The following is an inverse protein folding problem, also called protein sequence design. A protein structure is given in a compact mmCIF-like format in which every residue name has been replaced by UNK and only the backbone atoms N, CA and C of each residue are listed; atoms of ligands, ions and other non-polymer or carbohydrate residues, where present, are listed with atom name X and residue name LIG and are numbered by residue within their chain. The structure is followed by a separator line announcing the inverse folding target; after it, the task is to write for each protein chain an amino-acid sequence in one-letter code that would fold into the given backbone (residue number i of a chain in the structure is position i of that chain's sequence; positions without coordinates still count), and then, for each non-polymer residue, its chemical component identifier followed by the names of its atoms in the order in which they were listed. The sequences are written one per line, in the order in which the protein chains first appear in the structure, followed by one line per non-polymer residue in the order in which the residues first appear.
data_IF_936972561782
#
_entry.id   IF_936972561782
#
_cell.length_a   1.000
_cell.length_b   1.000
_cell.length_c   1.000
_cell.angle_alpha   90.00
_cell.angle_beta   90.00
_cell.angle_gamma   90.00
#
_symmetry.space_group_name_H-M   'P 1'
#
loop_
_entity.id
_entity.type
_entity.pdbx_description
1 polymer ?
#
# COMPACT_ATOMS: atom_id res chain seq x y z
N UNK A 1 -73.33 -23.32 3.69
CA UNK A 1 -72.80 -22.23 4.77
C UNK A 1 -70.97 -22.27 4.90
N UNK A 2 -70.73 -21.44 3.67
CA UNK A 2 -69.88 -20.41 3.93
C UNK A 2 -69.17 -20.19 5.54
N UNK A 3 -68.26 -19.93 5.15
CA UNK A 3 -67.18 -19.67 5.75
C UNK A 3 -65.65 -19.27 5.20
N UNK A 4 -65.75 -18.53 4.55
CA UNK A 4 -64.26 -17.97 4.09
C UNK A 4 -63.70 -16.80 5.49
N UNK A 5 -62.34 -16.43 5.07
CA UNK A 5 -61.80 -15.01 5.79
C UNK A 5 -60.31 -15.55 6.69
N UNK A 6 -59.46 -15.51 7.12
CA UNK A 6 -58.42 -14.54 6.39
C UNK A 6 -57.24 -14.77 6.16
N UNK A 7 -57.08 -14.41 4.63
CA UNK A 7 -55.34 -14.05 4.36
C UNK A 7 -54.90 -12.72 5.41
N UNK A 8 -53.63 -13.16 6.15
CA UNK A 8 -52.57 -12.11 7.09
C UNK A 8 -51.13 -12.02 6.05
N UNK A 9 -51.36 -11.32 5.31
CA UNK A 9 -49.75 -10.88 4.68
C UNK A 9 -49.61 -9.33 4.99
N UNK A 10 -49.10 -9.22 6.00
CA UNK A 10 -48.14 -8.04 6.63
C UNK A 10 -47.25 -8.49 7.80
N UNK A 11 -45.63 -7.73 7.65
CA UNK A 11 -45.08 -6.95 7.20
C UNK A 11 -43.73 -6.95 6.84
N UNK A 12 -43.71 -6.19 6.05
CA UNK A 12 -42.54 -6.30 4.89
C UNK A 12 -41.01 -5.81 5.84
N UNK A 13 -40.09 -6.89 5.98
CA UNK A 13 -38.40 -6.50 6.77
C UNK A 13 -38.68 -4.67 6.27
N UNK A 14 -38.75 -3.97 7.00
CA UNK A 14 -37.88 -2.68 6.71
C UNK A 14 -36.63 -2.86 7.72
N UNK A 15 -35.72 -3.49 7.57
CA UNK A 15 -34.34 -3.73 8.06
C UNK A 15 -33.82 -2.40 6.77
N UNK A 16 -34.39 -1.04 7.22
CA UNK A 16 -33.95 0.25 6.87
C UNK A 16 -33.13 0.44 7.81
N UNK A 17 -31.34 -0.18 7.64
CA UNK A 17 -29.95 0.27 8.20
C UNK A 17 -29.98 1.93 8.15
N UNK A 18 -30.55 2.65 9.18
CA UNK A 18 -29.72 3.43 9.58
C UNK A 18 -28.50 3.70 8.72
N UNK A 19 -28.11 4.83 7.74
CA UNK A 19 -26.99 5.35 7.34
C UNK A 19 -26.88 6.42 8.07
N UNK A 20 -26.22 6.37 8.94
CA UNK A 20 -25.64 6.81 10.07
C UNK A 20 -24.18 7.61 9.18
N UNK A 21 -23.80 8.59 9.15
CA UNK A 21 -22.78 8.58 8.59
C UNK A 21 -21.82 8.15 9.37
N UNK A 22 -21.09 7.01 8.59
CA UNK A 22 -19.84 6.17 8.80
C UNK A 22 -19.33 6.21 7.26
N UNK A 23 -17.74 6.68 7.58
CA UNK A 23 -16.71 6.67 6.39
C UNK A 23 -16.90 5.12 6.58
N UNK A 24 -17.04 4.58 5.05
CA UNK A 24 -16.60 3.45 4.91
C UNK A 24 -15.42 3.31 4.88
N UNK A 25 -14.80 2.33 5.62
CA UNK A 25 -12.92 2.33 5.56
C UNK A 25 -12.67 1.53 4.46
N UNK A 26 -13.25 0.57 3.84
CA UNK A 26 -12.98 0.31 2.56
C UNK A 26 -12.73 1.37 1.67
N UNK A 27 -13.77 1.87 1.03
CA UNK A 27 -14.18 2.61 0.03
C UNK A 27 -12.99 3.96 0.69
N UNK A 28 -12.77 4.47 1.81
CA UNK A 28 -11.51 5.67 2.13
C UNK A 28 -10.20 5.11 1.33
N UNK A 29 -9.90 3.88 1.60
CA UNK A 29 -8.77 3.26 1.31
C UNK A 29 -8.47 3.39 -0.51
N UNK A 30 -9.79 2.69 -0.81
CA UNK A 30 -9.70 2.80 -2.20
C UNK A 30 -9.55 4.45 -3.17
N UNK A 31 -10.31 5.25 -2.22
CA UNK A 31 -10.26 6.35 -3.09
C UNK A 31 -8.73 7.16 -2.79
N UNK A 32 -7.92 6.92 -1.69
CA UNK A 32 -6.61 7.12 -1.53
C UNK A 32 -5.57 6.20 -2.26
N UNK A 33 -6.04 4.83 -2.94
CA UNK A 33 -5.11 4.21 -4.07
C UNK A 33 -5.54 5.03 -5.35
N UNK A 34 -6.63 5.06 -5.46
CA UNK A 34 -6.39 6.21 -6.91
C UNK A 34 -6.22 7.95 -6.41
N UNK A 35 -6.17 8.23 -5.55
CA UNK A 35 -5.26 9.30 -5.24
C UNK A 35 -3.60 9.73 -5.75
N UNK A 36 -3.18 8.22 -4.97
CA UNK A 36 -1.91 8.34 -5.53
C UNK A 36 -1.61 7.55 -6.87
N UNK A 37 -2.62 7.07 -7.45
CA UNK A 37 -2.10 6.50 -8.36
C UNK A 37 -1.05 7.03 -9.65
N UNK A 38 -1.14 8.40 -9.49
CA UNK A 38 0.14 8.92 -10.63
C UNK A 38 1.55 8.86 -10.50
N UNK A 39 1.55 9.15 -9.23
CA UNK A 39 2.47 9.31 -8.50
C UNK A 39 3.31 7.89 -8.10
N UNK A 40 2.99 6.64 -7.96
CA UNK A 40 3.06 5.36 -8.23
C UNK A 40 3.73 4.94 -9.75
N UNK A 41 2.55 5.76 -10.51
CA UNK A 41 3.04 5.30 -11.89
C UNK A 41 4.55 5.76 -12.25
N UNK A 42 4.35 6.95 -12.13
CA UNK A 42 6.21 7.76 -11.93
C UNK A 42 6.59 7.67 -11.50
N UNK A 43 6.71 6.54 -10.04
CA UNK A 43 7.92 5.98 -9.39
C UNK A 43 8.68 4.70 -9.77
N UNK A 44 6.95 4.13 -10.83
CA UNK A 44 8.00 2.58 -11.31
C UNK A 44 8.66 2.97 -12.68
N UNK A 45 7.67 3.91 -13.63
CA UNK A 45 8.10 4.23 -14.92
C UNK A 45 9.90 4.84 -14.48
N UNK A 46 10.13 5.51 -13.34
CA UNK A 46 11.30 6.29 -12.77
C UNK A 46 12.52 4.74 -12.90
N UNK A 47 11.69 3.88 -12.09
CA UNK A 47 12.67 2.64 -11.76
C UNK A 47 13.67 2.31 -11.39
N UNK A 48 14.14 0.98 -10.15
CA UNK A 48 15.26 1.02 -9.41
C UNK A 48 15.05 1.02 -7.97
N UNK A 49 15.63 0.78 -7.01
CA UNK A 49 15.04 0.55 -5.77
C UNK A 49 15.28 1.70 -4.99
N UNK A 50 15.43 2.91 -5.58
CA UNK A 50 15.12 4.12 -5.03
C UNK A 50 13.95 5.23 -5.43
N UNK A 51 13.48 5.01 -6.56
CA UNK A 51 12.21 5.35 -6.47
C UNK A 51 10.97 5.39 -6.11
N UNK A 52 10.72 3.82 -5.58
CA UNK A 52 9.82 3.67 -4.60
C UNK A 52 10.06 4.69 -3.23
N UNK A 53 11.05 5.21 -3.09
CA UNK A 53 11.47 5.98 -2.09
C UNK A 53 10.35 7.47 -1.80
N UNK A 54 10.89 7.98 -2.86
CA UNK A 54 9.75 9.30 -3.87
C UNK A 54 8.43 9.57 -2.94
N UNK A 55 7.74 8.18 -3.35
CA UNK A 55 6.16 7.29 -3.00
C UNK A 55 6.12 7.14 -1.31
N UNK A 56 7.14 7.19 -0.42
CA UNK A 56 7.19 6.43 0.39
C UNK A 56 6.26 7.03 1.88
N UNK A 57 5.79 8.21 1.60
CA UNK A 57 5.10 8.89 2.14
C UNK A 57 3.25 8.48 1.85
N UNK A 58 3.40 8.10 0.53
CA UNK A 58 2.13 7.22 0.03
C UNK A 58 1.62 6.45 0.47
N UNK A 59 2.82 5.37 0.21
CA UNK A 59 2.66 3.81 0.41
C UNK A 59 2.45 4.05 1.77
N UNK A 60 3.08 4.98 2.96
CA UNK A 60 2.28 4.71 4.40
C UNK A 60 1.30 4.83 4.56
N UNK A 61 0.47 6.31 4.23
CA UNK A 61 -0.48 6.08 3.72
C UNK A 61 -1.30 5.17 3.72
N UNK A 62 -1.35 4.95 2.64
CA UNK A 62 -2.12 3.38 1.87
C UNK A 62 -2.15 2.30 3.30
N UNK A 63 -0.67 2.10 3.88
CA UNK A 63 -1.15 1.28 4.78
C UNK A 63 -1.17 1.23 5.79
N UNK A 64 -1.71 2.44 6.44
CA UNK A 64 -2.53 2.85 7.90
C UNK A 64 -3.69 2.77 7.05
N UNK A 65 -4.33 3.28 6.48
CA UNK A 65 -5.77 2.89 5.62
C UNK A 65 -6.39 1.66 5.03
N UNK A 66 -4.93 1.03 5.02
CA UNK A 66 -5.40 -0.84 4.50
C UNK A 66 -5.84 -1.39 5.67
N UNK A 67 -7.47 -2.33 4.61
CA UNK A 67 -8.11 -3.28 5.59
C UNK A 67 -7.24 -4.40 6.19
N UNK A 68 -7.56 -4.99 7.33
CA UNK A 68 -6.73 -6.05 8.10
C UNK A 68 -5.85 -7.07 7.74
N UNK A 69 -6.64 -7.71 6.29
CA UNK A 69 -5.68 -8.78 5.33
C UNK A 69 -4.99 -8.63 4.48
N UNK A 70 -4.69 -6.97 4.41
CA UNK A 70 -3.88 -6.70 3.21
C UNK A 70 -2.61 -5.89 4.40
N UNK A 71 -2.94 -5.67 5.55
CA UNK A 71 -2.11 -4.66 6.30
C UNK A 71 -0.85 -5.26 6.57
N UNK A 72 -0.54 -6.60 6.53
CA UNK A 72 0.62 -7.43 6.82
C UNK A 72 1.68 -6.86 5.53
N UNK A 73 1.13 -7.20 4.39
CA UNK A 73 1.78 -6.85 2.90
C UNK A 73 2.18 -5.37 2.71
N UNK A 74 1.05 -4.61 3.05
CA UNK A 74 1.66 -3.62 3.19
C UNK A 74 2.81 -2.58 4.44
N UNK A 75 2.76 -3.71 5.34
CA UNK A 75 3.72 -3.62 6.93
C UNK A 75 5.12 -3.91 6.11
N UNK A 76 5.57 -5.06 5.40
CA UNK A 76 6.58 -5.65 4.91
C UNK A 76 7.29 -5.14 3.68
N UNK A 77 6.28 -4.35 3.04
CA UNK A 77 6.66 -3.28 2.09
C UNK A 77 7.30 -2.23 2.26
N UNK A 78 6.18 -1.48 3.28
CA UNK A 78 7.14 -0.44 3.55
C UNK A 78 8.19 -0.12 4.73
N UNK A 79 8.19 -1.58 5.72
CA UNK A 79 9.27 -1.34 6.31
C UNK A 79 10.59 -1.24 6.08
N UNK A 80 10.38 -2.64 4.66
CA UNK A 80 11.72 -2.70 3.95
C UNK A 80 12.06 -1.30 3.25
N UNK A 81 11.11 -0.04 2.97
CA UNK A 81 11.65 0.94 1.87
C UNK A 81 12.20 1.85 3.14
N UNK A 82 11.26 2.17 4.29
CA UNK A 82 12.07 2.79 5.79
C UNK A 82 13.07 2.26 6.07
N UNK A 83 13.98 0.61 6.26
CA UNK A 83 14.92 0.22 6.83
C UNK A 83 16.11 1.05 5.32
N UNK A 84 15.57 1.01 4.30
CA UNK A 84 16.68 1.05 3.28
C UNK A 84 16.80 3.19 3.84
N UNK A 85 15.37 3.80 3.37
CA UNK A 85 16.22 5.00 3.47
C UNK A 85 16.68 5.40 4.89
N UNK A 86 16.03 4.47 6.28
CA UNK A 86 17.07 5.01 7.41
C UNK A 86 18.80 4.68 7.31
N UNK A 87 18.58 3.51 6.31
CA UNK A 87 20.55 3.46 6.16
C UNK A 87 20.97 4.76 5.16
N UNK A 88 20.79 5.41 4.58
CA UNK A 88 20.73 6.07 3.74
C UNK A 88 20.94 7.74 4.42
N UNK A 89 19.90 7.77 5.17
CA UNK A 89 20.45 8.82 5.77
C UNK A 89 21.27 9.32 7.41
N UNK A 90 21.44 7.54 7.83
CA UNK A 90 22.69 7.26 8.90
C UNK A 90 23.43 7.49 7.80
N UNK A 91 23.93 6.98 7.06
CA UNK A 91 24.93 7.72 5.49
C UNK A 91 25.38 8.90 5.78
N UNK A 92 24.57 10.15 5.89
CA UNK A 92 23.98 11.39 5.02
C UNK A 92 24.22 11.31 3.64
N UNK A 93 23.87 9.97 2.87
CA UNK A 93 23.40 9.70 1.70
C UNK A 93 22.12 10.64 1.39
N UNK A 94 21.62 11.28 0.14
CA UNK A 94 20.24 11.50 -0.34
C UNK A 94 19.94 10.87 -0.98
N UNK A 95 19.00 10.12 -0.58
CA UNK A 95 17.91 8.80 -1.22
C UNK A 95 17.57 8.94 -2.71
N UNK A 96 17.46 10.40 -3.29
CA UNK A 96 16.56 10.82 -4.30
C UNK A 96 18.04 10.87 -5.18
N UNK A 97 19.12 10.84 -5.06
CA UNK A 97 20.43 10.80 -5.90
C UNK A 97 21.15 9.90 -5.81
N UNK A 98 20.64 8.82 -4.81
CA UNK A 98 21.66 7.75 -4.76
C UNK A 98 21.87 6.79 -5.98
N UNK A 99 22.92 6.26 -6.33
CA UNK A 99 23.21 5.37 -7.55
C UNK A 99 24.04 4.10 -7.05
N UNK A 100 23.68 3.08 -6.74
CA UNK A 100 24.29 1.97 -6.11
C UNK A 100 25.61 1.86 -6.68
N UNK A 101 25.60 2.17 -8.27
CA UNK A 101 26.70 1.44 -8.91
C UNK A 101 28.10 2.61 -8.81
N UNK A 102 27.37 3.79 -8.25
CA UNK A 102 28.36 5.43 -8.24
C UNK A 102 27.91 5.38 -6.78
N UNK A 103 28.81 4.99 -5.49
CA UNK A 103 28.27 5.45 -4.45
C UNK A 103 29.59 7.02 -4.13
N UNK A 104 28.77 7.32 -3.37
CA UNK A 104 29.37 8.78 -3.03
C UNK A 104 30.70 8.28 -2.50
N UNK A 105 32.33 8.84 -2.78
CA UNK A 105 33.33 8.50 -2.99
C UNK A 105 33.74 8.41 -0.99
N UNK A 106 33.16 9.19 -0.39
CA UNK A 106 33.42 9.22 0.75
C UNK A 106 32.71 8.54 1.38
N UNK A 107 31.66 7.77 1.31
CA UNK A 107 30.80 6.31 1.63
C UNK A 107 31.82 5.67 2.30
N UNK A 108 31.31 4.99 3.77
CA UNK A 108 32.05 4.45 4.61
C UNK A 108 31.85 2.89 3.96
N UNK A 109 33.12 1.75 4.29
CA UNK A 109 32.36 0.48 3.85
C UNK A 109 31.52 -0.22 4.89
N UNK A 110 31.24 0.03 6.02
CA UNK A 110 30.20 0.07 6.88
C UNK A 110 28.51 0.44 6.50
N UNK A 111 28.75 2.00 5.93
CA UNK A 111 27.46 2.48 5.27
C UNK A 111 26.59 1.65 3.67
N UNK A 112 27.44 1.31 3.38
CA UNK A 112 27.70 0.57 2.24
C UNK A 112 27.28 -0.47 2.21
N UNK A 113 27.81 -1.49 3.19
CA UNK A 113 27.45 -2.91 3.50
C UNK A 113 26.09 -2.65 4.14
N UNK A 114 25.65 -1.55 5.03
CA UNK A 114 24.02 -1.34 5.75
C UNK A 114 22.97 -1.05 4.32
N UNK A 115 23.22 -0.26 3.49
CA UNK A 115 22.51 0.26 2.45
C UNK A 115 22.14 -1.29 1.57
N UNK A 116 23.61 -1.88 0.80
CA UNK A 116 23.38 -2.72 0.65
C UNK A 116 22.19 -3.99 1.07
N UNK A 117 22.42 -4.35 2.51
CA UNK A 117 22.11 -5.12 3.22
C UNK A 117 20.37 -4.80 3.23
N UNK A 118 19.91 -3.49 3.18
CA UNK A 118 18.33 -2.90 3.29
C UNK A 118 17.95 -3.28 1.59
N UNK A 119 18.82 -3.05 0.76
CA UNK A 119 18.39 -3.23 -0.46
C UNK A 119 17.82 -4.81 -0.93
N UNK A 120 18.90 -5.36 -0.57
CA UNK A 120 18.35 -7.01 -0.46
C UNK A 120 17.25 -7.11 -0.15
N UNK A 121 16.95 -6.73 1.18
CA UNK A 121 15.80 -7.33 1.62
C UNK A 121 14.56 -6.75 1.21
N UNK A 122 14.67 -5.30 0.46
CA UNK A 122 13.65 -5.03 -0.41
C UNK A 122 12.98 -5.83 -1.74
N UNK A 123 14.31 -6.46 -2.61
CA UNK A 123 14.49 -7.59 -3.34
C UNK A 123 13.90 -8.89 -3.29
N UNK A 124 13.98 -9.05 -1.94
CA UNK A 124 13.11 -10.65 -1.38
C UNK A 124 12.00 -10.80 -1.40
N UNK A 125 12.21 -12.06 -2.04
CA UNK A 125 10.66 -13.11 -2.77
C UNK A 125 9.73 -12.85 -1.79
N UNK A 126 9.81 -12.49 -0.48
CA UNK A 126 9.27 -12.01 0.45
C UNK A 126 8.73 -10.94 0.39
N UNK A 127 8.78 -9.80 -0.03
CA UNK A 127 8.84 -8.17 -0.48
C UNK A 127 8.13 -8.52 -1.54
N UNK A 128 8.77 -8.92 -2.75
CA UNK A 128 7.93 -9.08 -4.29
C UNK A 128 6.47 -9.90 -4.25
N UNK A 129 6.52 -10.57 -3.03
CA UNK A 129 5.16 -11.75 -3.15
C UNK A 129 4.00 -10.50 -2.11
N UNK A 130 4.59 -10.16 -1.33
CA UNK A 130 3.77 -8.66 -0.55
C UNK A 130 3.22 -7.94 -1.54
N UNK A 131 4.20 -7.17 -2.38
CA UNK A 131 3.83 -6.00 -3.38
C UNK A 131 2.97 -6.59 -3.93
N UNK A 132 2.74 -7.81 -4.67
CA UNK A 132 2.00 -8.73 -6.13
C UNK A 132 0.77 -8.87 -5.15
N UNK A 133 0.76 -9.48 -4.05
CA UNK A 133 -0.72 -9.58 -3.40
C UNK A 133 -1.12 -8.28 -2.79
N UNK A 134 -0.63 -7.06 -2.89
CA UNK A 134 -1.28 -5.72 -2.60
C UNK A 134 -1.94 -5.31 -3.70
N UNK A 135 -1.30 -5.22 -5.29
CA UNK A 135 -1.44 -5.30 -6.45
C UNK A 135 -2.71 -6.00 -6.84
N UNK A 136 -3.24 -7.23 -6.42
CA UNK A 136 -4.13 -7.98 -6.92
C UNK A 136 -4.93 -8.16 -5.80
N UNK A 137 -4.88 -7.12 -4.80
CA UNK A 137 -6.09 -7.26 -3.71
C UNK A 137 -6.76 -5.82 -4.36
N UNK A 138 -5.83 -4.91 -4.65
CA UNK A 138 -6.30 -3.30 -4.91
C UNK A 138 -6.96 -3.56 -6.31
N UNK A 139 -6.66 -4.54 -7.22
CA UNK A 139 -7.14 -4.72 -8.46
C UNK A 139 -8.70 -5.37 -7.97
N UNK A 140 -8.84 -6.09 -7.19
CA UNK A 140 -9.72 -7.22 -7.05
C UNK A 140 -11.34 -6.73 -6.19
N UNK A 141 -10.68 -5.69 -5.62
CA UNK A 141 -11.07 -5.30 -4.03
C UNK A 141 -11.77 -3.76 -4.86
N UNK A 142 -10.22 -3.00 -5.13
CA UNK A 142 -10.85 -1.41 -5.86
C UNK A 142 -11.09 -1.22 -7.24
N UNK A 143 -11.05 -2.17 -7.90
CA UNK A 143 -11.05 -2.56 -9.18
C UNK A 143 -10.53 -1.37 -9.99
N UNK A 144 -9.55 -1.16 -9.44
CA UNK A 144 -8.29 -0.36 -10.17
C UNK A 144 -6.79 -0.79 -9.79
N UNK A 145 -6.10 -0.49 -10.83
CA UNK A 145 -4.16 -1.08 -10.82
C UNK A 145 -4.11 -0.05 -9.32
N UNK A 146 -2.52 -0.43 -8.93
CA UNK A 146 -2.06 0.31 -7.60
C UNK A 146 -1.34 1.38 -9.11
N UNK A 147 -0.39 1.08 -9.81
CA UNK A 147 -0.04 2.04 -10.78
C UNK A 147 -0.84 2.07 -12.23
N UNK A 148 -0.28 2.62 -13.47
CA UNK A 148 -1.08 2.35 -14.82
C UNK A 148 0.01 2.32 -15.51
#
# INVERSE_FOLDING_TARGET
MRGRALLAGAGLVALMGVHGCSSDPQADYCHTVEDHQDDFSEAVAQGGPTALLTVLPDMVDLRDQAPDDIQGQWQQVTGRLLALRKALDDAGVDPTSYDRDKPPSDLSAADKTAIDAAAKQLVSADTVTAFEQIQTQVRDVCHTPLYR
#
